data_IF_301555627444
#
_entry.id   IF_301555627444
#
_cell.length_a   1.000
_cell.length_b   1.000
_cell.length_c   1.000
_cell.angle_alpha   90.00
_cell.angle_beta   90.00
_cell.angle_gamma   90.00
#
_symmetry.space_group_name_H-M   'P 1'
#
loop_
_entity.id
_entity.type
_entity.pdbx_description
1 polymer ?
#
# COMPACT_ATOMS: atom_id res chain seq x y z
N UNK A 1 3.27 17.11 22.77
CA UNK A 1 3.62 17.58 21.88
C UNK A 1 4.21 18.84 21.70
N UNK A 2 5.37 19.34 21.45
CA UNK A 2 6.36 20.08 21.46
C UNK A 2 6.13 21.10 20.73
N UNK A 3 5.89 22.29 21.03
CA UNK A 3 5.74 23.66 20.12
C UNK A 3 6.75 24.00 19.89
N UNK A 4 7.45 24.76 18.45
CA UNK A 4 8.41 25.29 17.90
C UNK A 4 9.58 25.86 18.96
N UNK A 5 9.01 26.88 20.13
CA UNK A 5 9.97 26.81 21.13
C UNK A 5 10.68 26.34 21.99
N UNK A 6 10.15 25.13 22.07
CA UNK A 6 10.23 24.22 23.64
C UNK A 6 10.28 22.46 22.87
N UNK A 7 10.90 22.55 21.50
CA UNK A 7 11.40 20.95 20.66
C UNK A 7 12.51 20.45 21.11
N UNK A 8 12.89 19.37 21.27
CA UNK A 8 14.58 19.50 21.46
C UNK A 8 14.83 19.39 19.86
N UNK A 9 16.07 19.58 19.94
CA UNK A 9 16.92 19.78 18.43
C UNK A 9 16.81 18.49 18.21
N UNK A 10 17.59 17.91 16.80
CA UNK A 10 17.94 17.19 16.76
C UNK A 10 19.84 17.23 16.62
N UNK A 11 20.36 16.85 17.48
CA UNK A 11 21.68 16.82 17.49
C UNK A 11 22.94 16.63 16.72
N UNK A 12 22.08 16.09 15.56
CA UNK A 12 23.39 14.95 14.51
C UNK A 12 23.74 16.41 13.85
N UNK A 13 24.96 16.41 13.88
CA UNK A 13 25.88 17.22 12.87
C UNK A 13 26.16 16.68 11.76
N UNK A 14 25.00 17.43 10.66
CA UNK A 14 24.72 17.20 9.29
C UNK A 14 23.65 18.50 8.68
N UNK A 15 24.24 18.74 7.70
CA UNK A 15 23.90 20.31 7.04
C UNK A 15 22.85 19.17 5.27
N UNK A 16 22.10 20.22 4.66
CA UNK A 16 21.32 19.57 3.85
C UNK A 16 22.23 20.28 2.14
N UNK A 17 22.28 19.30 1.22
CA UNK A 17 23.34 20.11 -0.18
C UNK A 17 21.93 20.80 -0.74
N UNK A 18 23.03 21.51 -1.52
CA UNK A 18 21.71 22.64 -2.31
C UNK A 18 20.88 21.79 -3.53
N UNK A 19 19.44 22.06 -2.74
CA UNK A 19 18.32 21.54 -3.65
C UNK A 19 18.21 20.22 -3.01
N UNK A 20 18.30 19.83 -1.82
CA UNK A 20 17.70 18.62 -1.33
C UNK A 20 16.56 18.59 -1.09
N UNK A 21 15.79 17.39 -1.42
CA UNK A 21 14.76 17.26 -1.71
C UNK A 21 13.79 16.47 -0.15
N UNK A 22 12.68 16.65 0.10
CA UNK A 22 12.40 15.87 1.13
C UNK A 22 11.68 14.17 0.77
N UNK A 23 12.48 13.31 0.71
CA UNK A 23 11.88 11.98 0.05
C UNK A 23 10.78 11.45 0.34
N UNK A 24 10.10 12.43 1.04
CA UNK A 24 8.32 11.78 0.91
C UNK A 24 7.85 12.70 0.77
N UNK A 25 8.21 14.07 0.28
CA UNK A 25 7.29 15.11 -1.04
C UNK A 25 7.46 15.22 -2.24
N UNK A 26 8.87 15.01 -2.34
CA UNK A 26 9.94 15.30 -3.47
C UNK A 26 10.15 16.88 -3.63
N UNK A 27 9.63 17.59 -2.42
CA UNK A 27 9.65 19.07 -1.97
C UNK A 27 11.22 19.69 -1.60
N UNK A 28 11.65 20.72 -2.05
CA UNK A 28 12.84 21.31 -1.31
C UNK A 28 12.84 21.22 0.15
N UNK A 29 13.45 20.87 0.88
CA UNK A 29 13.81 21.41 2.51
C UNK A 29 14.28 22.45 2.78
N UNK A 30 14.05 22.83 3.87
CA UNK A 30 14.93 24.37 4.07
C UNK A 30 16.73 23.85 4.25
N UNK A 31 17.36 25.38 4.58
CA UNK A 31 18.83 24.84 3.99
C UNK A 31 19.57 24.51 5.03
N UNK A 32 19.09 24.21 6.37
CA UNK A 32 19.44 23.99 7.94
C UNK A 32 18.84 22.95 8.38
N UNK A 33 18.74 22.15 9.67
CA UNK A 33 18.06 21.34 10.65
C UNK A 33 17.57 22.68 11.06
N UNK A 34 15.82 22.33 11.81
CA UNK A 34 15.82 23.40 12.43
C UNK A 34 13.94 22.18 12.68
N UNK A 35 13.37 23.54 13.47
CA UNK A 35 12.15 22.47 13.92
C UNK A 35 11.10 22.16 12.47
N UNK A 36 11.07 22.59 11.61
CA UNK A 36 10.36 22.13 10.33
C UNK A 36 11.10 20.88 9.17
N UNK A 37 12.47 21.09 9.56
CA UNK A 37 13.69 20.03 8.50
C UNK A 37 14.31 19.15 9.35
N UNK A 38 13.82 17.83 8.95
CA UNK A 38 14.67 16.82 9.94
C UNK A 38 15.76 15.97 8.74
N UNK A 39 16.41 15.30 9.59
CA UNK A 39 17.39 14.78 9.35
C UNK A 39 17.39 12.72 9.73
N UNK A 40 17.62 12.56 8.73
CA UNK A 40 17.90 10.72 9.19
C UNK A 40 19.01 10.92 10.27
N UNK A 41 19.22 10.81 11.57
CA UNK A 41 20.48 10.72 12.18
C UNK A 41 21.29 9.55 12.24
N UNK A 42 20.74 8.21 11.63
CA UNK A 42 21.84 7.04 11.04
C UNK A 42 22.63 7.84 9.39
N UNK A 43 22.02 7.49 8.34
CA UNK A 43 23.01 8.05 7.11
C UNK A 43 23.13 9.21 6.72
N UNK A 44 22.29 9.97 7.57
CA UNK A 44 22.61 11.82 7.40
C UNK A 44 22.48 12.42 6.22
N UNK A 45 22.00 11.61 4.74
CA UNK A 45 21.52 12.36 3.18
C UNK A 45 20.16 12.38 2.80
N UNK A 46 19.39 11.44 4.43
CA UNK A 46 17.96 11.65 4.30
C UNK A 46 17.18 12.65 4.95
N UNK A 47 16.47 13.61 3.99
CA UNK A 47 15.56 15.21 4.43
C UNK A 47 14.45 15.13 4.67
N UNK A 48 13.47 15.69 5.42
CA UNK A 48 12.01 15.37 5.53
C UNK A 48 11.54 16.77 6.26
N UNK A 49 10.35 17.41 5.96
CA UNK A 49 9.48 18.44 6.43
C UNK A 49 9.29 17.45 7.73
N UNK A 50 9.10 18.01 8.67
CA UNK A 50 8.62 17.82 9.70
C UNK A 50 6.87 17.43 9.58
N UNK A 51 6.44 18.00 8.70
CA UNK A 51 5.09 17.51 8.49
C UNK A 51 4.95 16.21 7.82
N UNK A 52 5.72 16.00 6.74
CA UNK A 52 5.52 14.61 6.24
C UNK A 52 5.86 13.41 6.91
N UNK A 53 7.94 13.85 7.78
CA UNK A 53 7.42 12.81 8.65
C UNK A 53 6.65 12.39 9.91
N UNK A 54 5.58 13.42 10.32
CA UNK A 54 4.71 13.24 11.01
C UNK A 54 3.27 12.12 10.57
N UNK A 55 2.95 12.65 9.36
CA UNK A 55 2.16 12.04 8.68
C UNK A 55 2.44 10.78 8.26
N UNK A 56 3.87 10.52 7.82
CA UNK A 56 4.37 8.95 7.51
C UNK A 56 4.34 8.46 8.70
N UNK A 57 4.92 8.67 9.98
CA UNK A 57 4.77 8.02 10.88
C UNK A 57 3.05 7.74 11.61
N UNK A 58 2.02 8.28 11.35
CA UNK A 58 0.73 8.26 11.57
C UNK A 58 0.42 6.77 10.55
N UNK A 59 0.44 7.12 9.63
CA UNK A 59 0.23 5.67 8.51
C UNK A 59 1.26 4.71 8.62
N UNK A 60 2.69 4.46 8.64
CA UNK A 60 3.26 3.20 9.40
C UNK A 60 3.48 3.33 10.51
N UNK A 61 2.76 3.32 11.81
CA UNK A 61 3.06 3.17 12.65
C UNK A 61 4.15 2.77 13.93
N UNK A 62 4.48 2.23 15.04
CA UNK A 62 5.69 2.15 15.68
C UNK A 62 6.53 0.57 14.91
N UNK A 63 5.18 -0.33 14.64
CA UNK A 63 6.12 -1.20 14.22
C UNK A 63 6.96 -1.41 12.50
N UNK A 64 6.23 -0.11 11.86
CA UNK A 64 6.71 -0.12 10.40
C UNK A 64 7.53 0.96 9.58
N UNK A 65 7.18 1.90 11.00
CA UNK A 65 8.07 3.04 10.64
C UNK A 65 9.60 3.28 10.71
N UNK A 66 10.33 3.41 9.70
CA UNK A 66 11.82 3.62 9.49
C UNK A 66 12.35 4.38 8.35
N UNK A 67 13.79 4.65 8.65
CA UNK A 67 14.02 6.02 7.11
C UNK A 67 13.92 5.66 6.15
N UNK A 68 13.09 6.14 4.90
CA UNK A 68 13.02 5.51 4.00
C UNK A 68 13.96 5.59 2.69
N UNK A 69 14.85 5.84 3.52
CA UNK A 69 16.46 5.76 2.59
C UNK A 69 17.21 4.72 2.83
N UNK A 70 17.69 4.78 4.32
CA UNK A 70 18.73 3.76 4.75
C UNK A 70 17.83 2.57 5.52
N UNK A 71 16.53 2.11 5.68
CA UNK A 71 15.52 1.57 6.07
C UNK A 71 16.05 1.28 7.94
N UNK A 72 16.83 1.99 8.74
CA UNK A 72 16.95 2.12 10.09
C UNK A 72 16.05 2.22 10.75
N UNK A 73 15.18 1.15 11.81
CA UNK A 73 14.23 1.51 12.51
C UNK A 73 14.92 2.02 13.97
N UNK A 74 15.54 0.89 14.65
CA UNK A 74 15.67 1.69 16.53
C UNK A 74 16.12 2.87 16.50
N UNK A 75 17.35 3.59 15.86
CA UNK A 75 17.71 4.59 16.09
C UNK A 75 16.91 5.40 15.42
N UNK A 76 16.78 5.56 14.54
CA UNK A 76 15.46 6.79 13.58
C UNK A 76 13.91 6.71 14.29
N UNK A 77 14.13 5.77 15.04
CA UNK A 77 12.70 5.77 15.87
C UNK A 77 13.15 6.62 16.68
N UNK A 78 13.64 6.58 17.70
CA UNK A 78 13.97 6.80 18.97
C UNK A 78 14.40 8.23 18.37
N UNK A 79 14.91 9.10 17.46
CA UNK A 79 15.39 10.03 17.03
C UNK A 79 13.85 11.08 17.53
N UNK A 80 13.08 10.36 16.19
CA UNK A 80 12.34 10.83 15.96
C UNK A 80 11.06 11.14 16.99
N UNK A 81 11.16 10.55 17.78
CA UNK A 81 10.14 10.10 19.26
C UNK A 81 10.42 11.41 20.04
N UNK A 82 11.98 11.44 20.07
CA UNK A 82 12.69 12.09 20.97
C UNK A 82 12.20 13.64 20.61
N UNK A 83 12.28 14.03 19.57
CA UNK A 83 12.14 15.49 18.90
C UNK A 83 10.76 15.78 19.11
N UNK A 84 9.54 14.90 19.27
CA UNK A 84 8.29 14.75 19.15
C UNK A 84 7.44 14.61 18.01
N UNK A 85 7.92 13.80 16.98
CA UNK A 85 7.66 13.32 16.32
C UNK A 85 6.47 12.05 17.19
N UNK A 86 4.94 11.94 17.00
CA UNK A 86 3.77 11.44 17.25
C UNK A 86 3.79 9.78 16.21
N UNK A 87 4.16 8.73 17.08
CA UNK A 87 4.55 7.65 16.67
C UNK A 87 2.77 6.97 17.10
N UNK A 88 1.92 6.21 16.50
CA UNK A 88 1.15 5.36 17.40
C UNK A 88 1.64 3.73 17.09
N UNK A 89 1.03 3.48 18.41
CA UNK A 89 1.33 2.28 19.02
C UNK A 89 0.16 1.03 18.03
N UNK A 90 -0.47 1.49 17.42
CA UNK A 90 -2.00 0.83 16.57
C UNK A 90 -0.83 -0.05 15.13
N UNK A 91 -1.56 -0.90 14.87
CA UNK A 91 -1.59 -1.01 13.32
C UNK A 91 -1.36 -0.04 12.03
N UNK A 92 -0.17 -0.11 11.42
CA UNK A 92 -0.10 0.65 10.00
C UNK A 92 -1.62 0.74 9.32
N UNK A 93 -1.91 2.06 9.55
CA UNK A 93 -3.94 2.67 8.75
C UNK A 93 -3.77 2.20 7.31
N UNK A 94 -2.86 1.14 6.79
CA UNK A 94 -3.31 0.63 5.40
C UNK A 94 -3.80 -1.24 6.22
N UNK A 95 -3.59 -1.27 6.72
CA UNK A 95 -3.96 -2.86 7.83
C UNK A 95 -5.40 -2.19 8.25
N UNK A 96 -6.10 -1.01 9.04
CA UNK A 96 -7.26 -0.76 9.41
C UNK A 96 -7.93 -0.48 8.12
N UNK A 97 -7.59 -0.27 7.05
CA UNK A 97 -8.31 0.16 6.26
C UNK A 97 -8.31 -1.45 4.95
N UNK A 98 -7.58 -2.22 5.53
CA UNK A 98 -7.53 -3.40 4.55
C UNK A 98 -8.98 -3.88 5.16
N UNK A 99 -10.25 -4.29 4.57
CA UNK A 99 -11.35 -4.93 4.52
C UNK A 99 -11.08 -6.34 5.01
N UNK A 100 -10.42 -6.71 6.27
CA UNK A 100 -10.69 -8.52 6.03
C UNK A 100 -11.00 -9.06 5.20
N UNK A 101 -11.63 -9.09 4.46
CA UNK A 101 -12.40 -10.29 3.27
C UNK A 101 -12.87 -9.14 2.08
N UNK A 102 -12.13 -8.49 1.57
CA UNK A 102 -11.96 -7.82 0.21
C UNK A 102 -11.36 -8.11 -0.82
N UNK A 103 -10.28 -8.65 -0.36
CA UNK A 103 -9.18 -9.89 -1.50
C UNK A 103 -9.72 -10.92 -1.90
N UNK A 104 -10.32 -10.62 -3.01
CA UNK A 104 -10.82 -11.27 -4.61
C UNK A 104 -11.73 -12.55 -3.79
N UNK A 105 -12.82 -11.51 -4.02
CA UNK A 105 -14.51 -11.88 -3.97
C UNK A 105 -14.32 -12.48 -5.62
N UNK A 106 -13.53 -14.01 -6.41
CA UNK A 106 -13.20 -14.45 -7.16
C UNK A 106 -14.66 -14.07 -7.95
N UNK A 107 -14.89 -13.45 -9.20
CA UNK A 107 -16.05 -13.36 -9.68
C UNK A 107 -17.02 -14.69 -10.11
N UNK A 108 -18.31 -14.84 -9.59
CA UNK A 108 -18.90 -16.03 -9.34
C UNK A 108 -19.74 -16.31 -10.44
N UNK A 109 -20.16 -15.25 -11.37
CA UNK A 109 -21.22 -15.36 -12.40
C UNK A 109 -21.10 -16.31 -13.54
N UNK A 110 -21.91 -16.23 -14.41
CA UNK A 110 -21.54 -16.56 -15.76
C UNK A 110 -22.05 -15.55 -16.77
N UNK A 111 -21.20 -14.37 -17.12
CA UNK A 111 -21.45 -13.11 -18.11
C UNK A 111 -21.95 -13.22 -19.47
N UNK A 112 -22.26 -15.05 -19.68
CA UNK A 112 -22.73 -15.01 -21.34
C UNK A 112 -24.36 -14.93 -21.65
N UNK A 113 -24.21 -14.43 -22.56
CA UNK A 113 -25.15 -13.40 -23.54
C UNK A 113 -26.69 -14.41 -22.65
N UNK A 114 -26.42 -15.41 -23.03
CA UNK A 114 -27.25 -16.22 -22.94
C UNK A 114 -26.51 -17.84 -21.57
N UNK A 115 -26.96 -17.43 -20.24
CA UNK A 115 -26.90 -19.18 -20.14
C UNK A 115 -27.64 -19.95 -20.14
N UNK A 116 -26.82 -21.20 -20.36
CA UNK A 116 -27.36 -22.37 -20.21
C UNK A 116 -27.92 -23.20 -19.27
N UNK A 117 -27.10 -22.63 -18.74
CA UNK A 117 -27.51 -23.85 -16.76
C UNK A 117 -29.04 -23.69 -16.14
N UNK A 118 -29.33 -24.69 -16.17
CA UNK A 118 -30.47 -25.11 -15.49
C UNK A 118 -30.94 -24.33 -14.32
N UNK A 119 -29.64 -23.96 -13.49
CA UNK A 119 -29.27 -23.55 -12.03
C UNK A 119 -29.10 -21.61 -12.65
N UNK A 120 -29.21 -21.23 -11.21
CA UNK A 120 -28.72 -19.51 -11.27
C UNK A 120 -27.20 -19.41 -11.91
N UNK A 121 -27.12 -18.06 -12.62
CA UNK A 121 -25.68 -18.06 -13.08
C UNK A 121 -24.78 -17.71 -12.29
N UNK A 122 -24.99 -17.95 -10.95
CA UNK A 122 -24.31 -17.93 -9.77
C UNK A 122 -23.64 -19.51 -9.59
N UNK A 123 -24.12 -20.82 -9.70
CA UNK A 123 -24.29 -21.93 -9.60
C UNK A 123 -23.08 -22.57 -10.91
N UNK A 124 -22.04 -22.93 -9.82
CA UNK A 124 -20.46 -24.12 -10.70
C UNK A 124 -20.74 -25.03 -10.08
N UNK A 125 -20.29 -26.02 -10.90
CA UNK A 125 -19.82 -27.25 -10.86
C UNK A 125 -18.01 -27.56 -10.80
N UNK A 126 -17.51 -28.31 -9.61
CA UNK A 126 -16.41 -28.00 -9.85
C UNK A 126 -15.52 -28.61 -10.33
N UNK A 127 -16.23 -29.59 -11.43
CA UNK A 127 -15.55 -30.00 -12.70
C UNK A 127 -17.16 -30.37 -13.54
N UNK A 128 -17.03 -30.17 -14.70
CA UNK A 128 -18.25 -30.25 -15.84
C UNK A 128 -18.74 -29.87 -17.15
N UNK A 129 -19.61 -29.70 -17.06
CA UNK A 129 -20.31 -28.43 -18.47
C UNK A 129 -20.97 -27.31 -17.64
N UNK A 130 -20.92 -27.20 -16.31
CA UNK A 130 -21.35 -25.91 -15.66
C UNK A 130 -20.31 -25.24 -14.72
N UNK A 131 -18.39 -26.07 -14.73
CA UNK A 131 -17.63 -25.24 -14.41
C UNK A 131 -17.60 -23.82 -15.06
N UNK A 132 -17.12 -22.72 -14.27
CA UNK A 132 -16.89 -21.87 -14.78
C UNK A 132 -15.82 -21.36 -14.42
N UNK A 133 -15.37 -20.70 -15.75
CA UNK A 133 -14.27 -20.42 -16.00
C UNK A 133 -14.06 -18.78 -16.40
N UNK A 134 -13.17 -18.11 -15.64
CA UNK A 134 -12.80 -16.74 -15.37
C UNK A 134 -11.33 -16.22 -16.71
N UNK A 135 -12.19 -14.93 -17.29
CA UNK A 135 -11.12 -14.92 -18.38
C UNK A 135 -9.33 -14.17 -17.70
N UNK A 136 -8.82 -15.34 -18.27
CA UNK A 136 -7.00 -15.52 -18.49
C UNK A 136 -6.41 -14.12 -18.14
N UNK A 137 -7.25 -13.15 -18.45
CA UNK A 137 -6.62 -11.84 -18.75
C UNK A 137 -6.97 -10.64 -17.97
N UNK A 138 -8.41 -10.99 -17.54
CA UNK A 138 -8.85 -9.82 -16.72
C UNK A 138 -9.66 -10.33 -15.21
N UNK A 139 -9.45 -11.51 -15.16
CA UNK A 139 -10.67 -11.98 -14.43
C UNK A 139 -11.75 -11.75 -13.51
N UNK A 140 -12.05 -10.60 -14.52
CA UNK A 140 -14.01 -9.40 -14.05
C UNK A 140 -15.04 -10.53 -14.56
N UNK A 141 -14.61 -11.46 -15.42
CA UNK A 141 -15.64 -11.73 -16.27
C UNK A 141 -15.77 -13.44 -16.26
N UNK A 142 -16.94 -13.64 -16.19
CA UNK A 142 -16.68 -15.83 -16.08
C UNK A 142 -17.91 -15.80 -17.04
N UNK A 143 -17.56 -17.24 -17.65
CA UNK A 143 -18.20 -17.65 -18.36
C UNK A 143 -18.47 -19.42 -18.00
N UNK A 144 -19.82 -20.14 -18.00
CA UNK A 144 -19.61 -21.59 -17.89
C UNK A 144 -18.93 -22.24 -19.35
N UNK A 145 -18.40 -23.31 -18.97
CA UNK A 145 -18.09 -24.31 -20.71
C UNK A 145 -18.94 -24.36 -21.31
N UNK A 146 -20.35 -24.51 -21.19
CA UNK A 146 -21.55 -24.77 -22.62
C UNK A 146 -21.59 -23.47 -22.96
N UNK A 147 -21.67 -22.40 -21.85
CA UNK A 147 -22.23 -21.36 -22.39
C UNK A 147 -21.30 -20.54 -23.83
N UNK A 148 -19.95 -21.34 -23.41
CA UNK A 148 -19.05 -20.73 -24.40
C UNK A 148 -18.40 -21.48 -25.26
N UNK A 149 -19.41 -22.59 -24.97
CA UNK A 149 -18.98 -23.81 -26.60
C UNK A 149 -17.67 -24.50 -26.31
N UNK A 150 -17.40 -24.57 -24.89
CA UNK A 150 -15.70 -24.79 -25.16
C UNK A 150 -15.63 -26.40 -24.44
N UNK A 151 -14.65 -27.14 -24.97
CA UNK A 151 -14.33 -28.52 -25.11
C UNK A 151 -14.17 -28.74 -23.55
N UNK A 152 -14.17 -29.82 -23.15
CA UNK A 152 -13.76 -30.20 -22.02
C UNK A 152 -12.24 -30.26 -21.22
N UNK A 153 -11.10 -30.36 -22.75
CA UNK A 153 -9.99 -30.18 -22.44
C UNK A 153 -9.00 -29.13 -22.41
N UNK A 154 -9.91 -27.90 -22.94
CA UNK A 154 -10.05 -26.61 -22.39
C UNK A 154 -9.96 -26.16 -21.29
N UNK A 155 -8.57 -25.48 -20.58
CA UNK A 155 -9.25 -24.87 -18.98
C UNK A 155 -8.80 -23.50 -19.17
N UNK A 156 -9.10 -22.72 -20.51
CA UNK A 156 -8.41 -21.24 -20.75
C UNK A 156 -9.83 -20.24 -21.72
N UNK A 157 -10.42 -19.57 -21.27
CA UNK A 157 -11.35 -19.06 -21.45
C UNK A 157 -11.02 -17.29 -21.43
N UNK A 158 -11.43 -16.86 -22.60
CA UNK A 158 -11.02 -15.28 -22.45
C UNK A 158 -12.33 -14.19 -23.03
N UNK A 159 -12.75 -13.28 -22.54
CA UNK A 159 -14.04 -12.21 -23.04
C UNK A 159 -13.62 -11.70 -23.78
N UNK A 160 -14.46 -11.03 -24.70
CA UNK A 160 -14.32 -10.28 -25.79
C UNK A 160 -13.69 -9.09 -25.52
N UNK A 161 -13.58 -8.36 -24.06
CA UNK A 161 -13.62 -7.16 -23.87
C UNK A 161 -12.24 -7.09 -24.04
N UNK A 162 -11.23 -8.18 -23.70
CA UNK A 162 -9.82 -7.80 -23.19
C UNK A 162 -9.42 -8.11 -24.98
#
# INVERSE_FOLDING_TARGET
SFCWEHSPEQKVEAAPEENTLCLICLDPVGDSKSYSTLVCPVCKGAWFHRGCIQSHAICHSYYTFFCPHCRSDYKFLMEMRTIGIRIPLSLPSWEENTPAAAENERHRRCDASQCLCPGDREQAEEEGPWELLLCSSCAAEGTHRRCSSLSRSRSTWECDSC
#
